data_IF_124000076277
#
_entry.id   IF_124000076277
#
_cell.length_a   1.000
_cell.length_b   1.000
_cell.length_c   1.000
_cell.angle_alpha   90.00
_cell.angle_beta   90.00
_cell.angle_gamma   90.00
#
_symmetry.space_group_name_H-M   'P 1'
#
loop_
_entity.id
_entity.type
_entity.pdbx_description
1 polymer ?
#
# COMPACT_ATOMS: atom_id res chain seq x y z
N UNK A 1 -23.41 31.47 -23.03
CA UNK A 1 -22.12 32.00 -22.44
C UNK A 1 -21.31 31.36 -21.10
N UNK A 2 -21.26 30.01 -21.03
CA UNK A 2 -20.86 29.51 -20.04
C UNK A 2 -19.40 28.58 -20.09
N UNK A 3 -18.23 28.80 -20.90
CA UNK A 3 -17.48 28.41 -21.12
C UNK A 3 -16.25 29.10 -20.14
N UNK A 4 -16.49 30.21 -19.23
CA UNK A 4 -15.71 30.51 -18.37
C UNK A 4 -15.93 29.63 -17.40
N UNK A 5 -16.83 29.37 -16.66
CA UNK A 5 -16.99 28.49 -15.34
C UNK A 5 -15.97 27.03 -15.62
N UNK A 6 -16.28 26.84 -16.79
CA UNK A 6 -15.03 25.13 -16.89
C UNK A 6 -13.98 25.46 -16.55
N UNK A 7 -13.14 26.38 -17.30
CA UNK A 7 -11.95 26.43 -16.98
C UNK A 7 -11.78 26.88 -15.68
N UNK A 8 -11.92 27.31 -14.84
CA UNK A 8 -12.19 27.99 -13.89
C UNK A 8 -12.42 26.95 -12.94
N UNK A 9 -13.59 26.02 -12.94
CA UNK A 9 -13.15 24.20 -12.19
C UNK A 9 -12.40 23.34 -12.70
N UNK A 10 -11.99 23.68 -13.75
CA UNK A 10 -10.79 22.70 -14.11
C UNK A 10 -9.21 23.01 -13.55
N UNK A 11 -8.99 24.33 -12.95
CA UNK A 11 -7.72 24.48 -12.42
C UNK A 11 -7.98 24.85 -11.18
N UNK A 12 -9.20 24.50 -10.28
CA UNK A 12 -9.26 24.49 -9.43
C UNK A 12 -9.09 22.83 -9.02
N UNK A 13 -9.16 21.62 -10.24
CA UNK A 13 -9.60 20.80 -9.76
C UNK A 13 -8.25 20.34 -9.82
N UNK A 14 -7.28 20.71 -10.50
CA UNK A 14 -5.87 20.51 -11.27
C UNK A 14 -5.48 20.69 -9.56
N UNK A 15 -5.39 22.19 -8.76
CA UNK A 15 -4.79 22.65 -7.89
C UNK A 15 -5.24 21.76 -6.27
N UNK A 16 -5.97 20.81 -6.71
CA UNK A 16 -6.73 20.46 -5.44
C UNK A 16 -6.34 19.32 -5.47
N UNK A 17 -5.72 18.02 -7.11
CA UNK A 17 -5.00 17.21 -7.16
C UNK A 17 -3.49 17.42 -6.91
N UNK A 18 -2.91 18.70 -7.17
CA UNK A 18 -1.86 18.52 -6.73
C UNK A 18 -0.87 18.27 -5.55
N UNK A 19 -2.29 18.81 -4.40
CA UNK A 19 -1.66 18.73 -3.13
C UNK A 19 -2.05 17.35 -2.79
N UNK A 20 -2.73 15.67 -3.63
CA UNK A 20 -3.05 14.96 -3.39
C UNK A 20 -1.87 14.32 -3.95
N UNK A 21 -1.04 15.04 -4.77
CA UNK A 21 -0.03 13.84 -5.68
C UNK A 21 0.68 13.08 -4.15
N UNK A 22 0.03 11.66 -4.08
CA UNK A 22 0.98 11.02 -3.18
C UNK A 22 2.63 11.30 -3.23
N UNK A 23 2.92 11.65 -2.09
CA UNK A 23 4.50 11.89 -2.46
C UNK A 23 5.06 10.66 -2.92
N UNK A 24 5.91 10.44 -3.96
CA UNK A 24 5.97 8.78 -4.40
C UNK A 24 7.78 8.59 -3.83
N UNK A 25 7.14 8.17 -2.33
CA UNK A 25 7.85 7.84 -1.20
C UNK A 25 7.40 6.42 -1.59
N UNK A 26 8.58 5.83 -2.70
CA UNK A 26 8.78 4.44 -2.27
C UNK A 26 8.93 3.91 -0.97
N UNK A 27 8.05 2.77 -0.63
CA UNK A 27 7.59 1.95 0.50
C UNK A 27 9.03 1.21 0.67
N UNK A 28 9.71 1.71 1.37
CA UNK A 28 10.86 1.13 1.48
C UNK A 28 10.56 -0.59 2.72
N UNK A 29 11.48 -1.73 2.25
CA UNK A 29 10.89 -2.25 3.19
C UNK A 29 10.90 -2.58 4.49
N UNK A 30 11.68 -1.79 5.10
CA UNK A 30 11.32 -1.64 6.54
C UNK A 30 9.94 -0.71 6.75
N UNK A 31 9.83 0.20 6.25
CA UNK A 31 8.30 0.57 6.33
C UNK A 31 6.89 0.19 5.74
N UNK A 32 7.65 -1.03 4.78
CA UNK A 32 6.40 -2.18 4.80
C UNK A 32 6.59 -3.12 6.15
N UNK A 33 7.56 -3.53 6.54
CA UNK A 33 7.44 -4.28 7.47
C UNK A 33 6.86 -3.34 9.08
N UNK A 34 7.09 -2.69 9.51
CA UNK A 34 6.46 -1.98 10.77
C UNK A 34 5.02 -2.09 10.40
N UNK A 35 4.52 -1.53 9.37
CA UNK A 35 3.37 -1.32 9.09
C UNK A 35 2.42 -2.49 9.40
N UNK A 36 3.03 -3.80 8.35
CA UNK A 36 2.60 -5.24 8.50
C UNK A 36 2.87 -5.67 9.65
N UNK A 37 3.88 -6.04 10.36
CA UNK A 37 4.10 -6.16 11.70
C UNK A 37 3.06 -5.77 12.46
N UNK A 38 2.36 -4.53 12.73
CA UNK A 38 2.02 -3.70 13.66
C UNK A 38 0.44 -3.78 13.32
N UNK A 39 -0.10 -4.11 11.84
CA UNK A 39 -1.33 -4.15 12.00
C UNK A 39 -1.46 -6.28 12.05
N UNK A 40 -0.51 -7.37 11.77
CA UNK A 40 -0.52 -8.48 12.14
C UNK A 40 -0.53 -8.75 13.77
N UNK A 41 0.37 -7.80 14.75
CA UNK A 41 0.23 -7.67 15.75
C UNK A 41 -1.31 -7.46 16.46
N UNK A 42 -1.95 -6.17 15.84
CA UNK A 42 -3.22 -5.70 16.25
C UNK A 42 -4.16 -7.13 16.04
N UNK A 43 -3.76 -7.59 14.94
CA UNK A 43 -5.19 -8.85 15.40
C UNK A 43 -5.04 -9.93 15.03
N UNK A 44 -4.03 -9.90 16.07
CA UNK A 44 -3.25 -11.39 16.68
C UNK A 44 -2.46 -12.43 15.81
N UNK A 45 -2.49 -12.50 14.44
CA UNK A 45 -1.55 -12.80 13.64
C UNK A 45 0.12 -12.48 14.07
N UNK A 46 0.36 -13.95 13.43
CA UNK A 46 1.72 -14.03 13.21
C UNK A 46 2.41 -14.02 12.22
N UNK A 47 3.60 -13.07 11.69
CA UNK A 47 3.98 -12.92 10.59
C UNK A 47 4.75 -14.44 10.40
N UNK A 48 4.93 -14.96 9.37
CA UNK A 48 5.73 -16.29 9.25
C UNK A 48 6.79 -15.88 8.27
N UNK A 49 6.68 -15.15 7.46
CA UNK A 49 7.77 -14.41 6.37
C UNK A 49 7.47 -13.31 5.51
N UNK A 50 8.64 -12.73 5.19
CA UNK A 50 9.05 -11.47 4.41
C UNK A 50 9.60 -12.33 3.52
N UNK A 51 9.69 -11.34 2.28
CA UNK A 51 10.49 -11.40 1.21
C UNK A 51 10.20 -10.43 0.37
N UNK A 52 11.33 -9.69 -0.60
CA UNK A 52 11.06 -8.97 -2.01
C UNK A 52 11.40 -10.39 -2.87
N UNK A 53 10.55 -10.48 -3.62
CA UNK A 53 10.25 -10.71 -5.24
C UNK A 53 10.70 -10.13 -6.10
N UNK A 54 11.33 -10.19 -7.16
CA UNK A 54 11.67 -9.40 -8.52
C UNK A 54 9.91 -10.47 -9.36
N UNK A 55 9.06 -9.29 -9.87
CA UNK A 55 7.97 -9.83 -10.55
C UNK A 55 7.91 -8.60 -12.24
N UNK A 56 8.27 -9.37 -13.21
CA UNK A 56 8.20 -8.63 -14.32
C UNK A 56 8.84 -7.18 -14.38
N UNK A 57 10.05 -7.18 -13.99
CA UNK A 57 11.17 -6.34 -14.09
C UNK A 57 10.63 -5.20 -12.84
N UNK A 58 9.52 -5.10 -11.75
CA UNK A 58 9.54 -4.20 -10.77
C UNK A 58 9.14 -4.94 -9.10
N UNK A 59 10.48 -4.67 -8.24
CA UNK A 59 10.05 -5.53 -6.78
C UNK A 59 8.82 -5.67 -6.11
N UNK A 60 8.36 -6.45 -5.86
CA UNK A 60 7.07 -6.87 -5.02
C UNK A 60 7.77 -7.26 -3.53
N UNK A 61 7.34 -6.48 -2.23
CA UNK A 61 7.07 -7.08 -1.38
C UNK A 61 6.22 -7.85 -0.76
N UNK A 62 6.37 -8.87 -0.44
CA UNK A 62 5.35 -10.15 -0.07
C UNK A 62 5.79 -10.38 1.59
N UNK A 63 4.22 -10.11 2.26
CA UNK A 63 4.31 -11.14 3.52
C UNK A 63 3.39 -11.83 3.26
N UNK A 64 3.25 -13.35 4.16
CA UNK A 64 2.70 -14.08 5.06
C UNK A 64 2.53 -14.07 6.16
N UNK A 65 1.43 -14.19 6.80
CA UNK A 65 0.84 -14.52 8.59
C UNK A 65 -0.05 -15.18 8.00
N UNK A 66 0.34 -15.56 9.60
CA UNK A 66 -0.92 -16.72 10.09
C UNK A 66 -2.30 -16.06 11.20
N UNK A 67 -3.33 -15.65 11.43
CA UNK A 67 -4.13 -15.15 12.09
C UNK A 67 -5.09 -16.29 12.72
N UNK A 68 -5.40 -15.81 14.27
CA UNK A 68 -6.06 -16.80 14.97
C UNK A 68 -5.34 -18.16 15.22
N UNK A 69 -5.73 -18.87 16.17
CA UNK A 69 -5.11 -20.21 16.81
C UNK A 69 -5.83 -21.72 16.30
N UNK A 70 -5.54 -22.73 16.36
CA UNK A 70 -5.94 -23.94 15.97
C UNK A 70 -6.78 -24.09 14.94
N UNK A 71 -8.04 -24.82 14.89
CA UNK A 71 -9.07 -25.12 13.97
C UNK A 71 -9.60 -24.18 13.13
N UNK A 72 -9.34 -22.34 13.39
CA UNK A 72 -9.64 -21.22 12.41
C UNK A 72 -8.68 -20.74 12.29
N UNK A 73 -7.30 -21.13 12.20
CA UNK A 73 -5.91 -20.41 11.72
C UNK A 73 -6.36 -19.77 10.38
N UNK A 74 -6.31 -18.74 9.92
CA UNK A 74 -6.19 -18.44 8.64
C UNK A 74 -4.75 -18.13 7.92
N UNK A 75 -4.47 -18.17 7.09
CA UNK A 75 -3.71 -17.56 6.22
C UNK A 75 -4.05 -16.63 4.90
N UNK A 76 -2.98 -15.30 5.27
CA UNK A 76 -3.01 -14.07 4.56
C UNK A 76 -1.76 -13.30 3.95
N UNK A 77 -1.76 -13.63 2.67
CA UNK A 77 -0.48 -13.49 1.46
C UNK A 77 -1.05 -11.76 1.33
N UNK A 78 0.05 -10.61 1.87
CA UNK A 78 0.04 -9.61 1.41
C UNK A 78 1.11 -9.68 0.35
N UNK A 79 0.78 -8.48 -1.17
CA UNK A 79 2.19 -8.54 -2.07
C UNK A 79 1.76 -6.62 -2.26
N UNK A 80 2.72 -5.99 -2.21
CA UNK A 80 3.02 -4.73 -2.40
C UNK A 80 3.92 -4.56 -3.53
N UNK A 81 3.64 -3.86 -4.49
CA UNK A 81 4.60 -3.15 -5.46
C UNK A 81 5.51 -2.53 -5.08
N UNK A 82 6.89 -2.43 -5.11
CA UNK A 82 8.25 -1.73 -4.40
C UNK A 82 8.04 -0.40 -5.22
N UNK A 83 6.65 -0.38 -6.26
CA UNK A 83 6.84 1.03 -7.28
C UNK A 83 5.57 1.68 -7.43
N UNK A 84 5.19 2.63 -6.90
CA UNK A 84 3.81 3.28 -6.78
C UNK A 84 3.41 2.51 -5.63
N UNK A 85 2.91 3.78 -4.89
CA UNK A 85 1.74 3.61 -3.77
C UNK A 85 0.61 4.82 -4.59
#
# INVERSE_FOLDING_TARGET
MDTLDDKVLESTLAESLADLVPDEKTVSEDEFVEVVGGAFEAVGGTLLFKMCVQNEGEGQHVAAASVGDGGNRQFLLLTLPTGGG
#
